data_IF_660842776426
#
_entry.id   IF_660842776426
#
_cell.length_a   1.000
_cell.length_b   1.000
_cell.length_c   1.000
_cell.angle_alpha   90.00
_cell.angle_beta   90.00
_cell.angle_gamma   90.00
#
_symmetry.space_group_name_H-M   'P 1'
#
loop_
_entity.id
_entity.type
_entity.pdbx_description
1 polymer ?
#
# COMPACT_ATOMS: atom_id res chain seq x y z
N UNK A 1 -63.92 42.47 10.55
CA UNK A 1 -62.80 42.59 9.73
C UNK A 1 -62.69 41.01 10.05
N UNK A 2 -63.00 39.58 9.88
CA UNK A 2 -63.25 38.62 10.86
C UNK A 2 -61.47 37.63 9.68
N UNK A 3 -60.81 37.22 11.12
CA UNK A 3 -60.28 36.36 10.40
C UNK A 3 -60.07 34.84 9.89
N UNK A 4 -59.40 34.58 8.85
CA UNK A 4 -59.81 33.33 8.41
C UNK A 4 -58.78 32.72 7.79
N UNK A 5 -57.71 31.84 7.82
CA UNK A 5 -56.26 31.00 6.72
C UNK A 5 -56.80 29.54 7.17
N UNK A 6 -57.27 29.05 6.27
CA UNK A 6 -57.57 27.80 6.46
C UNK A 6 -55.90 26.67 5.93
N UNK A 7 -55.67 25.62 6.81
CA UNK A 7 -54.41 24.90 6.42
C UNK A 7 -54.81 23.82 5.39
N UNK A 8 -55.01 23.66 4.50
CA UNK A 8 -55.02 22.60 3.62
C UNK A 8 -53.69 21.51 2.92
N UNK A 9 -53.88 20.26 4.25
CA UNK A 9 -52.84 18.90 3.75
C UNK A 9 -53.73 18.17 2.83
N UNK A 10 -53.46 17.55 1.62
CA UNK A 10 -54.19 16.28 1.44
C UNK A 10 -52.91 15.61 -0.35
N UNK A 11 -52.80 14.98 0.35
CA UNK A 11 -52.28 13.78 -0.69
C UNK A 11 -51.57 13.63 -1.80
N UNK A 12 -50.29 13.47 -2.16
CA UNK A 12 -49.66 12.93 -3.19
C UNK A 12 -49.38 11.64 -2.98
N UNK A 13 -49.66 10.73 -3.93
CA UNK A 13 -50.42 9.41 -3.82
C UNK A 13 -48.97 8.03 -3.56
N UNK A 14 -48.98 7.20 -2.91
CA UNK A 14 -48.37 6.13 -2.47
C UNK A 14 -48.58 5.12 -3.50
N UNK A 15 -48.91 5.29 -4.32
CA UNK A 15 -48.76 4.38 -5.42
C UNK A 15 -48.12 4.70 -6.90
N UNK A 16 -47.20 5.62 -6.99
CA UNK A 16 -46.25 6.14 -7.50
C UNK A 16 -44.59 5.31 -7.24
N UNK A 17 -44.67 5.27 -5.67
CA UNK A 17 -43.32 4.35 -5.19
C UNK A 17 -43.54 2.86 -5.57
N UNK A 18 -44.36 2.16 -5.31
CA UNK A 18 -44.29 0.75 -5.12
C UNK A 18 -44.10 -0.34 -6.42
N UNK A 19 -44.49 1.10 -8.30
CA UNK A 19 -44.54 0.65 -9.48
C UNK A 19 -42.44 0.59 -10.08
N UNK A 20 -41.77 1.35 -8.92
CA UNK A 20 -40.52 1.35 -9.32
C UNK A 20 -39.99 -0.01 -8.07
N UNK A 21 -40.25 0.11 -7.71
CA UNK A 21 -39.50 -1.20 -6.38
C UNK A 21 -39.74 -2.64 -6.66
N UNK A 22 -40.87 -2.74 -7.82
CA UNK A 22 -40.86 -4.45 -8.13
C UNK A 22 -40.37 -4.64 -9.80
N UNK A 23 -39.64 -3.81 -10.12
CA UNK A 23 -38.47 -3.63 -12.02
C UNK A 23 -37.16 -3.95 -11.17
N UNK A 24 -37.01 -3.32 -9.35
CA UNK A 24 -35.30 -3.50 -9.40
C UNK A 24 -35.31 -5.14 -9.38
N UNK A 25 -36.19 -5.39 -8.38
CA UNK A 25 -35.80 -6.91 -8.08
C UNK A 25 -35.60 -7.82 -8.53
N UNK A 26 -35.99 -7.65 -9.82
CA UNK A 26 -35.98 -8.97 -10.86
C UNK A 26 -34.53 -8.96 -12.22
N UNK A 27 -33.88 -7.94 -11.87
CA UNK A 27 -32.44 -7.65 -12.79
C UNK A 27 -31.64 -8.33 -12.01
N UNK A 28 -31.53 -8.25 -10.55
CA UNK A 28 -30.15 -9.08 -9.65
C UNK A 28 -30.18 -10.55 -9.36
N UNK A 29 -31.15 -11.36 -10.12
CA UNK A 29 -31.43 -12.46 -9.60
C UNK A 29 -30.73 -13.39 -10.56
N UNK A 30 -30.21 -12.87 -12.11
CA UNK A 30 -29.59 -13.75 -13.49
C UNK A 30 -28.69 -14.01 -13.48
N UNK A 31 -27.39 -13.99 -12.80
CA UNK A 31 -26.21 -13.63 -12.87
C UNK A 31 -25.38 -14.75 -11.51
N UNK A 32 -26.31 -15.14 -11.05
CA UNK A 32 -25.51 -16.16 -10.22
C UNK A 32 -25.92 -17.98 -10.42
N UNK A 33 -25.94 -18.13 -11.66
CA UNK A 33 -26.31 -19.48 -11.73
C UNK A 33 -25.75 -19.97 -12.95
N UNK A 34 -24.37 -19.35 -13.47
CA UNK A 34 -23.70 -19.97 -14.46
C UNK A 34 -22.07 -19.94 -14.48
N UNK A 35 -21.61 -20.54 -13.26
CA UNK A 35 -20.23 -21.01 -12.80
C UNK A 35 -19.93 -21.79 -11.83
N UNK A 36 -20.63 -23.17 -12.00
CA UNK A 36 -20.60 -24.32 -11.03
C UNK A 36 -20.78 -25.55 -12.09
N UNK A 37 -19.89 -25.69 -12.92
CA UNK A 37 -19.60 -26.24 -13.26
C UNK A 37 -18.17 -26.62 -14.16
N UNK A 38 -17.60 -27.93 -13.73
CA UNK A 38 -15.90 -27.74 -14.69
C UNK A 38 -15.40 -27.30 -13.47
N UNK A 39 -14.74 -28.14 -12.13
CA UNK A 39 -13.33 -28.64 -12.08
C UNK A 39 -13.13 -30.11 -12.04
N UNK A 40 -12.55 -30.53 -12.51
CA UNK A 40 -12.34 -31.98 -11.73
C UNK A 40 -11.55 -32.15 -10.88
N UNK A 41 -11.76 -32.53 -9.59
CA UNK A 41 -10.78 -33.02 -8.68
C UNK A 41 -10.45 -34.27 -8.72
N UNK A 42 -9.17 -34.05 -8.96
CA UNK A 42 -7.92 -35.48 -8.73
C UNK A 42 -7.42 -35.60 -7.58
N UNK A 43 -8.38 -37.32 -7.28
CA UNK A 43 -8.38 -37.49 -6.18
C UNK A 43 -6.47 -37.89 -6.10
N UNK A 44 -6.30 -38.14 -4.79
CA UNK A 44 -5.04 -39.14 -3.92
C UNK A 44 -4.95 -40.97 -4.62
N UNK A 45 -3.43 -41.10 -5.24
CA UNK A 45 -3.68 -42.43 -5.36
C UNK A 45 -3.00 -42.71 -3.82
N UNK A 46 -3.82 -43.61 -3.51
CA UNK A 46 -2.92 -44.48 -2.84
C UNK A 46 -1.93 -45.63 -3.32
N UNK A 47 -1.00 -45.87 -2.89
CA UNK A 47 0.21 -46.53 -3.29
C UNK A 47 0.13 -47.67 -1.78
N UNK A 48 0.10 -49.04 -2.44
CA UNK A 48 -0.02 -49.87 -1.31
C UNK A 48 1.41 -50.52 -1.25
N UNK A 49 1.88 -50.69 -0.35
CA UNK A 49 3.30 -51.36 0.30
C UNK A 49 3.50 -52.77 -0.46
N UNK A 50 4.69 -52.81 -0.91
CA UNK A 50 5.12 -54.10 -1.35
C UNK A 50 6.72 -54.06 -0.79
N UNK A 51 6.75 -54.94 0.33
CA UNK A 51 8.27 -55.23 0.79
C UNK A 51 9.12 -55.84 -0.75
N UNK A 52 10.18 -55.03 -1.34
CA UNK A 52 10.94 -56.13 -2.07
C UNK A 52 12.43 -55.64 -1.21
N UNK A 53 13.42 -56.26 -0.90
CA UNK A 53 14.75 -55.68 -0.43
C UNK A 53 15.41 -56.44 -1.39
N UNK A 54 16.27 -55.62 -2.09
CA UNK A 54 18.12 -55.86 -2.74
C UNK A 54 18.46 -54.51 -2.90
N UNK A 55 19.73 -54.70 -2.04
CA UNK A 55 20.96 -54.31 -2.37
C UNK A 55 21.58 -53.79 -3.65
N UNK A 56 21.99 -52.31 -3.52
CA UNK A 56 23.07 -51.52 -4.33
C UNK A 56 22.69 -50.30 -4.52
N UNK A 57 23.15 -49.34 -4.08
CA UNK A 57 23.13 -47.46 -4.08
C UNK A 57 23.97 -47.41 -4.67
N UNK A 58 23.96 -46.78 -6.29
CA UNK A 58 24.52 -46.58 -6.95
C UNK A 58 23.88 -44.75 -7.23
N UNK A 59 24.59 -43.90 -6.31
CA UNK A 59 23.98 -42.49 -6.09
C UNK A 59 23.92 -42.01 -7.23
N UNK A 60 22.82 -42.00 -8.18
CA UNK A 60 22.50 -40.71 -9.12
C UNK A 60 22.69 -39.08 -9.22
N UNK A 61 23.63 -38.78 -9.19
CA UNK A 61 23.59 -37.38 -8.86
C UNK A 61 22.12 -36.31 -10.04
N UNK A 62 21.96 -36.15 -9.13
CA UNK A 62 21.07 -34.60 -9.78
C UNK A 62 21.96 -33.90 -10.84
N UNK A 63 21.99 -33.36 -11.48
CA UNK A 63 22.69 -32.82 -11.90
C UNK A 63 22.50 -31.05 -11.13
N UNK A 64 23.62 -30.11 -10.45
CA UNK A 64 23.42 -29.39 -10.16
C UNK A 64 23.51 -28.03 -11.83
N UNK A 65 22.76 -27.35 -11.69
CA UNK A 65 22.74 -26.48 -12.57
C UNK A 65 23.47 -25.18 -12.04
N UNK A 66 24.99 -25.14 -12.20
CA UNK A 66 25.66 -24.13 -11.66
C UNK A 66 25.15 -23.05 -12.29
N UNK A 67 24.30 -22.46 -11.70
CA UNK A 67 24.41 -20.56 -11.96
C UNK A 67 25.52 -20.29 -12.00
N UNK A 68 26.62 -19.48 -12.37
CA UNK A 68 27.64 -18.81 -11.48
C UNK A 68 27.32 -17.55 -10.64
N UNK A 69 27.75 -17.79 -9.11
CA UNK A 69 27.63 -16.99 -8.56
C UNK A 69 28.56 -15.77 -8.77
N UNK A 70 27.72 -14.73 -9.76
CA UNK A 70 28.56 -13.58 -9.49
C UNK A 70 29.03 -12.57 -8.59
N UNK A 71 30.44 -12.51 -8.45
CA UNK A 71 30.77 -12.45 -7.10
C UNK A 71 31.21 -11.12 -6.68
N UNK A 72 29.95 -10.64 -7.11
CA UNK A 72 29.81 -8.87 -6.59
C UNK A 72 28.21 -8.07 -6.33
N UNK A 73 27.24 -9.09 -6.39
CA UNK A 73 25.91 -8.29 -5.99
C UNK A 73 25.77 -8.02 -4.54
N UNK A 74 26.86 -6.90 -4.06
CA UNK A 74 26.37 -5.60 -2.90
C UNK A 74 25.06 -6.22 -2.45
N UNK A 75 24.93 -6.31 -1.14
CA UNK A 75 23.68 -6.59 -0.24
C UNK A 75 22.55 -5.64 -0.56
N UNK A 76 21.59 -5.10 -0.56
CA UNK A 76 21.11 -3.96 -0.69
C UNK A 76 20.77 -3.13 0.94
N UNK A 77 21.25 -2.25 0.76
CA UNK A 77 21.13 -1.33 2.10
C UNK A 77 20.45 -0.54 2.80
N UNK A 78 19.60 -0.69 3.74
CA UNK A 78 18.53 1.01 4.21
C UNK A 78 19.55 1.82 3.82
N UNK A 79 18.84 2.73 2.71
CA UNK A 79 19.67 4.01 2.93
C UNK A 79 19.09 5.56 3.21
N UNK A 80 17.84 5.05 3.41
CA UNK A 80 16.55 6.55 3.67
C UNK A 80 17.28 6.66 5.36
N UNK A 81 17.79 5.97 6.24
CA UNK A 81 18.38 6.07 7.42
C UNK A 81 18.93 6.69 7.66
N UNK A 82 19.97 7.00 6.57
CA UNK A 82 21.07 7.93 6.94
C UNK A 82 20.93 9.56 7.60
N UNK A 83 21.53 9.38 8.39
CA UNK A 83 21.56 10.97 9.23
C UNK A 83 21.45 12.19 8.40
N UNK A 84 22.15 11.45 7.12
CA UNK A 84 22.31 13.26 6.44
C UNK A 84 20.85 13.09 5.64
N UNK A 85 20.16 12.10 5.66
CA UNK A 85 18.67 12.41 4.98
C UNK A 85 17.62 13.52 5.54
N UNK A 86 16.96 14.24 4.99
CA UNK A 86 15.73 15.03 5.41
C UNK A 86 14.63 14.37 5.27
N UNK A 87 13.28 14.60 5.86
CA UNK A 87 12.20 14.66 5.64
C UNK A 87 11.33 15.84 5.70
N UNK A 88 10.47 15.90 4.48
CA UNK A 88 9.44 16.95 4.73
C UNK A 88 8.08 16.30 4.24
N UNK A 89 6.78 17.01 4.71
CA UNK A 89 5.65 16.54 4.07
C UNK A 89 5.01 17.93 3.95
N UNK A 90 3.77 17.28 3.14
CA UNK A 90 3.26 18.99 2.75
C UNK A 90 2.08 19.41 3.91
N UNK A 91 2.04 18.74 5.00
CA UNK A 91 1.02 18.87 6.26
C UNK A 91 1.75 18.18 7.09
N UNK A 92 2.00 19.05 8.45
CA UNK A 92 2.64 18.98 9.59
C UNK A 92 1.72 17.79 10.19
N UNK A 93 0.48 17.33 10.38
CA UNK A 93 -0.48 17.04 11.18
C UNK A 93 -0.21 16.88 12.66
N UNK A 94 -0.86 16.18 13.23
CA UNK A 94 -0.91 16.37 15.15
C UNK A 94 0.18 15.84 15.84
N UNK A 95 0.47 14.61 15.18
CA UNK A 95 1.44 13.46 15.88
C UNK A 95 3.08 13.71 15.38
N UNK A 96 3.78 12.56 15.45
CA UNK A 96 5.25 12.69 15.46
C UNK A 96 5.63 13.70 14.07
N UNK A 97 6.71 14.34 13.73
CA UNK A 97 6.98 15.16 12.80
C UNK A 97 7.04 13.92 11.42
N UNK A 98 7.09 14.37 10.37
CA UNK A 98 7.94 13.88 9.37
C UNK A 98 9.10 13.04 9.34
N UNK A 99 10.15 13.14 9.96
CA UNK A 99 11.34 12.87 10.61
C UNK A 99 11.29 11.70 10.99
N UNK A 100 10.36 11.01 11.74
CA UNK A 100 10.35 10.36 12.61
C UNK A 100 10.21 8.97 11.70
N UNK A 101 9.81 8.61 10.50
CA UNK A 101 9.43 7.85 9.92
C UNK A 101 10.83 7.13 9.23
N UNK A 102 11.82 7.57 9.46
CA UNK A 102 13.11 7.05 9.03
C UNK A 102 14.16 6.79 10.49
N UNK A 103 13.56 6.53 11.46
CA UNK A 103 15.05 6.39 13.07
C UNK A 103 15.05 5.72 12.81
N UNK A 104 16.33 5.57 13.16
CA UNK A 104 17.12 4.20 13.16
C UNK A 104 17.71 3.98 15.03
N UNK A 105 17.48 3.04 15.09
CA UNK A 105 16.03 1.71 15.22
C UNK A 105 14.81 2.63 14.92
N UNK A 106 13.80 1.59 14.83
CA UNK A 106 12.23 2.38 14.71
C UNK A 106 11.76 2.55 16.05
N UNK A 107 10.96 3.46 16.21
CA UNK A 107 10.54 4.28 17.26
C UNK A 107 9.61 3.01 17.74
N UNK A 108 8.72 3.06 19.06
CA UNK A 108 8.00 2.38 19.54
C UNK A 108 6.56 2.56 20.47
N UNK A 109 6.84 4.39 20.39
CA UNK A 109 5.66 5.23 20.70
C UNK A 109 4.56 5.59 19.96
N UNK A 110 3.78 4.81 19.65
CA UNK A 110 2.19 4.49 18.51
C UNK A 110 1.84 6.52 18.26
N UNK A 111 1.97 7.29 19.48
CA UNK A 111 1.87 8.36 19.13
C UNK A 111 3.02 9.33 18.65
N UNK A 112 4.19 8.64 19.03
CA UNK A 112 5.18 9.94 18.81
C UNK A 112 6.12 9.43 17.73
N UNK A 113 6.20 8.14 17.56
CA UNK A 113 6.75 7.67 16.44
C UNK A 113 6.32 7.33 14.71
N UNK A 114 5.42 7.79 14.81
CA UNK A 114 4.75 8.06 13.43
C UNK A 114 4.42 9.37 12.75
N UNK A 115 4.01 9.38 11.51
CA UNK A 115 3.46 10.61 11.08
C UNK A 115 2.21 10.42 10.58
N UNK A 116 1.47 11.49 10.41
CA UNK A 116 0.12 11.51 9.87
C UNK A 116 -0.31 12.87 9.45
N UNK A 117 -1.09 12.69 8.07
CA UNK A 117 -1.87 13.73 7.73
C UNK A 117 -3.42 13.63 8.22
N UNK A 118 -3.29 14.09 8.95
CA UNK A 118 -4.45 13.94 10.41
C UNK A 118 -4.92 15.52 11.07
N UNK A 119 -5.84 15.95 11.23
CA UNK A 119 -6.08 16.69 12.43
C UNK A 119 -5.95 16.68 13.63
N UNK A 120 -6.51 15.46 13.83
CA UNK A 120 -6.42 14.93 15.54
C UNK A 120 -6.04 13.55 15.69
N UNK A 121 -5.83 13.04 16.95
CA UNK A 121 -5.27 12.19 17.59
C UNK A 121 -6.54 10.75 16.83
N UNK A 122 -7.46 11.05 16.49
CA UNK A 122 -8.64 10.09 15.97
C UNK A 122 -8.57 10.32 14.43
N UNK A 123 -7.67 10.75 13.64
CA UNK A 123 -7.79 10.76 12.32
C UNK A 123 -8.74 11.85 11.53
N UNK A 124 -9.01 12.28 12.18
CA UNK A 124 -10.16 13.81 10.93
C UNK A 124 -8.90 13.80 9.84
N UNK A 125 -9.69 13.69 8.63
CA UNK A 125 -9.10 13.55 7.87
C UNK A 125 -8.77 15.09 7.12
N UNK A 126 -7.46 15.50 6.68
CA UNK A 126 -7.00 16.92 5.97
C UNK A 126 -7.25 16.15 5.08
N UNK A 127 -8.19 17.22 4.34
CA UNK A 127 -9.00 17.32 2.59
C UNK A 127 -7.64 17.37 2.25
N UNK A 128 -7.60 16.13 0.50
CA UNK A 128 -6.46 16.21 -0.16
C UNK A 128 -5.57 15.24 -0.52
N UNK A 129 -5.09 15.30 -1.44
CA UNK A 129 -3.90 15.08 -1.79
C UNK A 129 -2.51 15.14 -0.94
N UNK A 130 -1.40 14.13 -0.20
CA UNK A 130 -0.88 14.30 0.59
C UNK A 130 0.46 13.54 0.62
N UNK A 131 1.98 14.23 0.79
CA UNK A 131 2.94 13.31 0.10
C UNK A 131 3.93 13.59 1.70
N UNK A 132 5.02 12.74 1.97
CA UNK A 132 6.14 12.61 2.16
C UNK A 132 7.58 12.93 1.16
N UNK A 133 8.48 12.94 1.30
CA UNK A 133 9.44 13.14 0.69
C UNK A 133 10.81 13.25 1.80
N UNK A 134 11.51 12.24 1.15
CA UNK A 134 13.00 11.81 1.37
C UNK A 134 14.19 12.54 0.66
N UNK A 135 15.00 13.46 0.75
CA UNK A 135 15.97 14.49 0.70
C UNK A 135 17.30 13.75 0.76
N UNK A 136 18.01 12.83 0.16
CA UNK A 136 18.86 12.59 0.29
C UNK A 136 20.29 13.26 -0.19
N UNK A 137 20.23 14.60 -0.50
CA UNK A 137 21.50 15.55 -0.60
C UNK A 137 22.15 15.17 -1.90
N UNK A 138 23.05 15.76 -2.09
CA UNK A 138 23.58 15.93 -3.89
C UNK A 138 24.61 14.72 -3.38
N UNK A 139 24.49 13.74 -2.53
CA UNK A 139 25.63 12.66 -2.60
C UNK A 139 25.12 11.57 -3.74
N UNK A 140 25.40 11.34 -4.95
CA UNK A 140 25.71 10.15 -5.50
C UNK A 140 24.88 9.44 -6.27
N UNK A 141 24.50 8.76 -7.85
CA UNK A 141 23.17 8.07 -7.85
C UNK A 141 23.12 6.45 -6.84
N UNK A 142 21.92 6.64 -6.40
CA UNK A 142 21.68 5.53 -5.92
C UNK A 142 20.63 4.58 -7.06
N UNK A 143 20.95 3.79 -6.67
CA UNK A 143 19.69 2.33 -6.93
C UNK A 143 18.75 2.28 -6.09
N UNK A 144 17.40 2.30 -6.66
CA UNK A 144 16.48 1.73 -5.38
C UNK A 144 16.45 0.09 -5.74
N UNK A 145 16.09 -0.35 -4.83
CA UNK A 145 16.27 -2.32 -5.06
C UNK A 145 14.74 -2.40 -4.56
N UNK A 146 14.16 -1.58 -2.97
CA UNK A 146 13.02 -1.97 -2.77
C UNK A 146 12.77 -0.25 -2.01
N UNK A 147 11.40 -0.30 -1.81
CA UNK A 147 11.22 0.36 -0.89
C UNK A 147 9.86 -0.26 0.03
N UNK A 148 9.95 0.08 1.02
CA UNK A 148 9.09 -0.45 2.61
C UNK A 148 8.28 0.65 2.82
N UNK A 149 6.87 0.59 2.54
CA UNK A 149 5.68 2.15 3.26
C UNK A 149 5.70 1.24 4.77
N UNK A 150 5.63 1.24 5.46
CA UNK A 150 5.08 0.52 7.09
C UNK A 150 4.02 1.93 7.39
N UNK A 151 2.97 1.61 6.79
CA UNK A 151 1.44 2.18 7.48
C UNK A 151 1.20 1.38 8.75
N UNK A 152 0.27 2.60 9.29
CA UNK A 152 -0.70 2.45 10.95
C UNK A 152 -1.78 2.17 10.25
N UNK A 153 -2.79 1.38 10.59
CA UNK A 153 -4.50 1.16 10.72
C UNK A 153 -4.77 2.62 9.45
N UNK A 154 -4.62 3.83 9.34
CA UNK A 154 -4.77 4.65 8.88
C UNK A 154 -3.99 4.91 7.62
N UNK A 155 -3.91 3.19 6.25
CA UNK A 155 -3.19 3.35 5.88
C UNK A 155 -3.85 3.94 4.40
N UNK A 156 -2.81 3.94 2.88
CA UNK A 156 -3.29 4.48 1.81
C UNK A 156 -3.08 2.90 0.99
N UNK A 157 -4.31 2.72 -0.12
CA UNK A 157 -3.91 1.71 -1.16
C UNK A 157 -3.44 2.62 -2.38
N UNK A 158 -3.68 3.96 -2.58
CA UNK A 158 -3.85 5.04 -4.12
C UNK A 158 -2.22 5.52 -3.51
N UNK A 159 -1.52 5.18 -3.46
CA UNK A 159 -0.24 6.34 -3.95
C UNK A 159 0.64 5.85 -4.58
N UNK A 160 1.62 6.76 -4.97
CA UNK A 160 2.89 6.58 -6.17
C UNK A 160 4.37 6.53 -5.43
N UNK A 161 5.28 5.85 -5.63
CA UNK A 161 6.48 6.22 -5.05
C UNK A 161 6.91 7.00 -7.03
N UNK A 162 7.64 8.17 -6.14
CA UNK A 162 8.44 8.65 -7.28
C UNK A 162 9.84 9.31 -7.16
N UNK A 163 10.40 9.76 -7.62
CA UNK A 163 11.68 10.09 -7.66
C UNK A 163 12.11 11.60 -8.72
N UNK A 164 12.84 12.51 -8.00
CA UNK A 164 13.57 13.59 -8.69
C UNK A 164 14.72 14.12 -8.52
N UNK A 165 15.36 14.87 -9.72
CA UNK A 165 16.46 15.51 -9.27
C UNK A 165 16.68 16.69 -8.22
N UNK A 166 15.38 17.29 -8.32
CA UNK A 166 14.79 18.83 -7.92
C UNK A 166 13.59 18.63 -7.32
N UNK A 167 13.05 20.12 -6.14
CA UNK A 167 12.27 20.31 -6.06
C UNK A 167 11.11 21.69 -5.91
N UNK A 168 9.86 21.01 -6.32
CA UNK A 168 9.39 22.30 -6.36
C UNK A 168 9.35 23.81 -6.33
N UNK A 169 10.50 24.33 -5.73
CA UNK A 169 10.55 25.34 -5.16
C UNK A 169 12.00 26.27 -5.73
N UNK A 170 12.02 25.46 -7.22
CA UNK A 170 13.10 25.75 -8.01
C UNK A 170 12.65 26.61 -9.22
N UNK A 171 11.77 27.59 -9.04
CA UNK A 171 11.10 28.46 -10.52
C UNK A 171 10.55 27.69 -11.23
N UNK A 172 10.65 26.69 -11.12
CA UNK A 172 9.67 25.74 -12.33
C UNK A 172 9.53 24.13 -11.70
N UNK A 173 8.41 23.42 -11.80
CA UNK A 173 7.85 22.09 -11.12
C UNK A 173 9.30 21.00 -11.43
N UNK A 174 9.79 20.28 -10.89
CA UNK A 174 10.67 19.01 -11.14
C UNK A 174 9.76 18.12 -12.15
N UNK A 175 10.37 17.46 -12.91
CA UNK A 175 9.51 16.68 -13.50
C UNK A 175 9.91 15.09 -12.55
N UNK A 176 8.45 14.71 -12.05
CA UNK A 176 9.20 13.56 -10.99
C UNK A 176 8.31 12.19 -12.00
N UNK A 177 9.85 11.67 -11.70
CA UNK A 177 9.63 9.74 -12.58
C UNK A 177 9.07 9.19 -11.36
N UNK A 178 7.76 8.61 -11.74
CA UNK A 178 6.83 7.53 -11.27
C UNK A 178 7.94 6.28 -11.43
N UNK A 179 8.39 5.64 -9.89
CA UNK A 179 8.98 4.38 -10.01
C UNK A 179 8.23 3.07 -9.73
N UNK A 180 6.48 3.81 -8.81
CA UNK A 180 5.06 2.96 -8.76
C UNK A 180 3.78 3.75 -8.45
N UNK A 181 3.26 2.94 -9.37
CA UNK A 181 1.97 3.05 -9.12
C UNK A 181 0.87 2.55 -8.84
N UNK A 182 0.29 2.18 -7.49
CA UNK A 182 -0.46 1.34 -7.33
C UNK A 182 -2.21 1.32 -7.83
N UNK A 183 -2.47 2.34 -9.20
CA UNK A 183 -3.02 2.25 -10.08
C UNK A 183 -2.88 1.08 -11.12
N UNK A 184 -1.28 1.08 -11.46
CA UNK A 184 -0.62 0.47 -12.67
C UNK A 184 -1.01 -1.42 -12.10
N UNK A 185 -1.60 -1.46 -12.84
CA UNK A 185 -2.17 -3.02 -12.99
C UNK A 185 -1.48 -4.21 -13.29
N UNK A 186 0.16 -3.83 -14.22
CA UNK A 186 1.01 -4.20 -14.48
C UNK A 186 2.01 -4.43 -13.40
N UNK A 187 2.42 -3.77 -12.06
CA UNK A 187 2.84 -3.19 -11.28
C UNK A 187 2.70 -4.15 -9.81
N UNK A 188 1.46 -4.43 -10.12
CA UNK A 188 0.81 -5.04 -8.84
C UNK A 188 1.32 -6.51 -8.25
N UNK A 189 1.84 -7.25 -9.20
CA UNK A 189 3.19 -8.25 -8.29
C UNK A 189 4.09 -7.19 -7.38
N UNK A 190 4.83 -6.69 -7.71
CA UNK A 190 5.89 -5.49 -7.39
C UNK A 190 5.76 -5.44 -5.72
N UNK A 191 4.38 -5.91 -5.39
CA UNK A 191 3.79 -5.27 -4.23
C UNK A 191 3.58 -6.13 -3.36
N UNK A 192 4.09 -6.57 -1.87
CA UNK A 192 3.55 -7.36 -1.09
C UNK A 192 3.25 -6.83 0.12
N UNK A 193 2.16 -7.09 0.96
CA UNK A 193 1.06 -6.50 1.61
C UNK A 193 1.32 -7.88 2.79
N UNK A 194 1.69 -7.00 4.02
CA UNK A 194 1.72 -7.65 5.81
C UNK A 194 0.87 -6.92 6.65
N UNK A 195 0.17 -7.77 7.19
CA UNK A 195 -0.51 -7.05 8.27
C UNK A 195 -0.16 -8.02 9.29
N UNK A 196 -0.16 -6.91 10.64
CA UNK A 196 0.60 -7.25 11.62
C UNK A 196 0.44 -6.29 13.18
N UNK A 197 0.33 -6.90 14.37
CA UNK A 197 -0.07 -5.85 15.55
C UNK A 197 -1.39 -5.44 15.80
N UNK A 198 -1.91 -4.88 16.94
CA UNK A 198 -2.99 -4.57 17.13
C UNK A 198 -3.12 -3.09 17.33
N UNK A 199 -4.08 -2.31 16.48
CA UNK A 199 -4.33 -0.89 17.17
C UNK A 199 -4.46 -0.52 18.56
N UNK A 200 -3.95 0.56 18.97
CA UNK A 200 -4.46 0.79 20.21
C UNK A 200 -5.67 1.19 20.44
N UNK A 201 -6.75 0.94 21.15
CA UNK A 201 -7.62 1.67 21.67
C UNK A 201 -9.03 1.27 21.01
N UNK A 202 -8.16 0.08 20.11
CA UNK A 202 -9.45 -0.59 19.33
C UNK A 202 -10.47 -2.04 19.36
N UNK A 203 -10.87 -1.74 19.76
CA UNK A 203 -11.54 -3.09 20.56
C UNK A 203 -11.92 -4.53 18.71
N UNK A 204 -11.62 -3.80 18.27
CA UNK A 204 -11.56 -4.58 16.72
C UNK A 204 -10.56 -5.08 16.24
N UNK A 205 -10.66 -6.75 15.59
CA UNK A 205 -9.21 -6.93 15.08
C UNK A 205 -8.66 -5.98 13.79
N UNK A 206 -7.87 -5.03 13.95
CA UNK A 206 -7.51 -4.03 13.01
C UNK A 206 -5.58 -3.95 13.29
N UNK A 207 -4.96 -4.22 12.66
CA UNK A 207 -3.53 -4.30 12.29
C UNK A 207 -3.00 -2.91 12.82
N UNK A 208 -2.30 -2.90 13.79
CA UNK A 208 -1.48 -1.79 13.87
C UNK A 208 -0.24 -1.31 12.88
N UNK A 209 0.20 -2.45 12.32
CA UNK A 209 1.26 -2.28 10.56
C UNK A 209 0.52 -2.72 9.84
N UNK A 210 0.88 -2.28 8.46
CA UNK A 210 0.18 -2.32 7.37
C UNK A 210 1.00 -2.42 5.90
N UNK A 211 1.96 -3.17 6.25
CA UNK A 211 3.55 -2.81 5.86
C UNK A 211 3.42 -3.33 4.25
N UNK A 212 3.67 -2.44 3.30
CA UNK A 212 3.72 -2.49 1.59
C UNK A 212 5.01 -2.67 1.65
N UNK A 213 5.78 -3.56 0.95
CA UNK A 213 6.85 -3.90 0.40
C UNK A 213 7.09 -4.15 -1.02
N UNK A 214 7.44 -2.70 -1.48
CA UNK A 214 7.59 -2.78 -2.98
C UNK A 214 8.87 -2.80 -3.63
N UNK A 215 8.70 -4.09 -4.60
CA UNK A 215 9.83 -4.60 -5.81
C UNK A 215 10.63 -3.43 -6.51
N UNK A 216 11.72 -2.62 -6.41
CA UNK A 216 11.81 -2.19 -7.91
C UNK A 216 12.95 -2.39 -8.74
N UNK A 217 13.80 -3.61 -8.33
CA UNK A 217 14.63 -4.10 -9.05
C UNK A 217 13.84 -4.70 -10.45
N UNK A 218 15.19 -4.41 -11.60
CA UNK A 218 14.87 -4.74 -12.83
C UNK A 218 13.65 -3.76 -13.39
N UNK A 219 13.55 -2.46 -12.84
CA UNK A 219 12.40 -1.89 -13.41
C UNK A 219 12.98 -0.64 -14.62
N UNK A 220 12.87 -0.98 -15.48
CA UNK A 220 12.64 0.25 -16.79
C UNK A 220 12.54 1.80 -16.13
N UNK A 221 13.40 2.47 -15.69
CA UNK A 221 13.26 3.69 -15.53
C UNK A 221 13.11 4.89 -16.01
N UNK A 222 12.74 5.93 -16.94
CA UNK A 222 13.42 6.61 -17.66
C UNK A 222 13.77 7.92 -16.94
N UNK A 223 15.14 7.69 -15.55
CA UNK A 223 15.18 8.40 -14.44
C UNK A 223 16.80 7.80 -14.30
N UNK A 224 17.90 8.80 -14.70
CA UNK A 224 19.28 8.21 -14.33
C UNK A 224 20.38 8.46 -13.15
N UNK A 225 19.26 9.36 -12.04
CA UNK A 225 19.88 10.10 -11.15
C UNK A 225 18.45 10.22 -9.96
N UNK A 226 18.51 10.61 -8.67
CA UNK A 226 17.65 10.77 -8.33
C UNK A 226 18.22 11.74 -6.86
N UNK A 227 17.60 12.93 -6.21
CA UNK A 227 18.00 13.40 -4.67
C UNK A 227 16.65 13.32 -4.13
N UNK A 228 15.68 13.72 -4.31
CA UNK A 228 14.34 12.89 -3.83
C UNK A 228 13.65 11.44 -3.65
N UNK A 229 13.08 11.26 -3.07
CA UNK A 229 12.04 10.89 -3.04
C UNK A 229 10.75 10.83 -2.68
N UNK A 230 9.85 10.51 -3.31
CA UNK A 230 8.28 11.38 -2.95
C UNK A 230 7.33 9.85 -2.51
N UNK A 231 6.48 9.81 -1.64
CA UNK A 231 5.23 8.81 -1.25
C UNK A 231 4.39 10.12 -1.65
N UNK A 232 3.48 9.75 -2.94
CA UNK A 232 2.64 10.95 -3.28
C UNK A 232 1.27 9.88 -2.94
N UNK A 233 -0.05 10.45 -2.07
CA UNK A 233 -0.98 9.99 -1.81
C UNK A 233 -1.61 9.85 -2.17
N UNK A 234 -2.99 9.76 -2.80
CA UNK A 234 -3.90 10.40 -3.75
C UNK A 234 -4.92 9.77 -2.50
N UNK A 235 -5.24 8.76 -1.69
CA UNK A 235 -6.68 8.62 -0.90
C UNK A 235 -6.20 7.50 0.03
N UNK A 236 -6.73 8.31 1.16
CA UNK A 236 -6.77 6.84 2.44
C UNK A 236 -7.84 5.72 2.05
N UNK A 237 -7.77 4.80 2.40
CA UNK A 237 -8.29 3.54 2.22
C UNK A 237 -9.37 3.81 3.10
N UNK A 238 -8.92 4.34 4.14
CA UNK A 238 -10.04 3.73 5.58
C UNK A 238 -11.25 5.22 5.78
N UNK A 239 -11.37 6.34 4.75
CA UNK A 239 -11.97 6.93 5.38
C UNK A 239 -11.45 7.91 6.17
N UNK A 240 -10.36 7.94 7.11
CA UNK A 240 -9.66 8.60 7.63
C UNK A 240 -8.35 9.60 6.97
N UNK A 241 -7.65 10.33 7.51
CA UNK A 241 -6.60 10.32 7.21
C UNK A 241 -5.23 9.18 6.81
N UNK A 242 -4.02 9.40 6.78
CA UNK A 242 -3.13 8.67 6.53
C UNK A 242 -1.97 8.63 7.70
N UNK A 243 -1.50 7.61 7.56
CA UNK A 243 -0.41 7.35 8.71
C UNK A 243 0.93 6.74 8.51
N UNK A 244 2.01 6.81 8.78
CA UNK A 244 3.18 5.97 8.35
C UNK A 244 3.79 6.30 9.72
N UNK A 245 3.69 4.95 9.77
CA UNK A 245 5.29 4.00 11.02
C UNK A 245 6.47 4.55 10.47
N UNK A 246 6.69 3.75 9.04
CA UNK A 246 8.33 4.08 8.67
C UNK A 246 8.63 3.79 7.20
N UNK A 247 9.09 4.30 6.43
CA UNK A 247 9.57 4.69 5.70
C UNK A 247 11.58 3.99 4.90
N UNK A 248 11.29 2.92 4.91
CA UNK A 248 12.50 2.35 4.19
C UNK A 248 12.36 2.25 2.67
N UNK A 249 14.09 2.95 2.39
CA UNK A 249 14.36 2.59 0.87
C UNK A 249 15.33 1.99 1.04
N UNK A 250 16.23 1.34 0.12
CA UNK A 250 16.94 0.15 0.10
C UNK A 250 17.34 0.42 -1.24
N UNK A 251 18.77 0.57 -1.31
CA UNK A 251 19.88 0.44 -2.72
C UNK A 251 21.39 0.67 -2.28
#
# INVERSE_FOLDING_TARGET
>A
MQSRFKLGFRTVSILLFIKIFLSFVCFVWLDLAFNVFLYPMQAQNLGQGHTLRNKNIVKVESPQRNTPNSPNSKKPKIISRNPSVRVTSDVRGNLGPASVIIQDPPGKDWIKDRWQAAGDMHGTAIPGQHWVILDFGSNNPRSITKVVVDWEAAYSNDYRIEISDGLETEKSSPEWCVLYNTQNKSQSTRRRVEEYGQSPGVKTKTPLHVVHTINIDGMQVNCSSFRFLRVFIRKSAMGWGVSIWELDVYG
#
